data_IF_404751862233
#
_entry.id   IF_404751862233
#
_cell.length_a   1.000
_cell.length_b   1.000
_cell.length_c   1.000
_cell.angle_alpha   90.00
_cell.angle_beta   90.00
_cell.angle_gamma   90.00
#
_symmetry.space_group_name_H-M   'P 1'
#
loop_
_entity.id
_entity.type
_entity.pdbx_description
1 polymer ?
#
# COMPACT_ATOMS: atom_id res chain seq x y z
N UNK A 1 -20.13 16.70 -17.48
CA UNK A 1 -18.42 15.25 -17.26
C UNK A 1 -18.45 15.01 -18.80
N UNK A 2 -16.96 14.61 -19.15
CA UNK A 2 -17.08 14.16 -20.47
C UNK A 2 -17.00 12.11 -20.19
N UNK A 3 -17.02 11.60 -20.90
CA UNK A 3 -17.09 10.46 -20.90
C UNK A 3 -15.82 10.13 -20.18
N UNK A 4 -14.52 10.32 -20.28
CA UNK A 4 -13.33 10.02 -19.17
C UNK A 4 -13.70 9.86 -17.97
N UNK A 5 -14.24 11.65 -17.42
CA UNK A 5 -14.48 11.77 -16.23
C UNK A 5 -16.18 10.84 -15.51
N UNK A 6 -16.70 10.21 -16.79
CA UNK A 6 -18.44 9.47 -16.05
C UNK A 6 -17.75 7.91 -15.35
N UNK A 7 -16.77 7.47 -16.66
CA UNK A 7 -15.96 6.26 -17.06
C UNK A 7 -15.22 6.16 -14.99
N UNK A 8 -14.33 6.90 -14.68
CA UNK A 8 -13.77 7.31 -13.62
C UNK A 8 -14.26 7.13 -12.40
N UNK A 9 -15.64 7.88 -12.89
CA UNK A 9 -16.30 8.03 -11.31
C UNK A 9 -17.26 6.85 -10.90
N UNK A 10 -17.40 6.16 -12.21
CA UNK A 10 -17.78 4.86 -11.79
C UNK A 10 -17.24 3.83 -11.49
N UNK A 11 -15.85 3.61 -12.34
CA UNK A 11 -15.05 2.70 -11.65
C UNK A 11 -14.32 3.07 -10.25
N UNK A 12 -14.62 4.26 -9.78
CA UNK A 12 -14.50 4.70 -8.27
C UNK A 12 -15.68 3.92 -7.20
N UNK A 13 -16.83 4.46 -7.67
CA UNK A 13 -18.14 3.60 -6.86
C UNK A 13 -18.35 2.03 -7.29
N UNK A 14 -17.31 1.73 -7.89
CA UNK A 14 -17.13 -0.27 -8.14
C UNK A 14 -16.17 -0.43 -7.26
N UNK A 15 -15.26 0.33 -6.72
CA UNK A 15 -14.31 0.21 -6.31
C UNK A 15 -14.45 0.21 -4.71
N UNK A 16 -15.07 1.34 -4.34
CA UNK A 16 -15.98 1.53 -3.06
C UNK A 16 -16.94 0.11 -2.52
N UNK A 17 -17.50 -0.30 -3.33
CA UNK A 17 -18.76 -1.27 -3.35
C UNK A 17 -17.68 -2.61 -3.13
N UNK A 18 -16.89 -2.84 -4.05
CA UNK A 18 -16.17 -4.02 -3.90
C UNK A 18 -15.43 -4.48 -2.32
N UNK A 19 -14.61 -3.08 -1.71
CA UNK A 19 -14.23 -2.51 -0.59
C UNK A 19 -15.43 -3.39 0.80
N UNK A 20 -16.45 -2.51 0.62
CA UNK A 20 -17.65 -2.76 1.26
C UNK A 20 -17.78 -4.33 1.84
N UNK A 21 -18.48 -5.19 0.56
CA UNK A 21 -18.44 -6.52 0.35
C UNK A 21 -17.55 -6.93 1.06
N UNK A 22 -15.82 -6.41 0.37
CA UNK A 22 -14.83 -7.71 0.79
C UNK A 22 -14.61 -7.62 2.01
N UNK A 23 -14.82 -6.51 3.22
CA UNK A 23 -15.03 -5.92 4.64
C UNK A 23 -16.19 -6.75 5.31
N UNK A 24 -17.52 -7.45 4.70
CA UNK A 24 -18.55 -7.48 4.91
C UNK A 24 -18.29 -9.59 4.90
N UNK A 25 -17.71 -9.70 3.90
CA UNK A 25 -17.53 -11.51 3.36
C UNK A 25 -16.08 -11.71 4.35
N UNK A 26 -15.46 -11.17 4.57
CA UNK A 26 -14.30 -11.61 5.70
C UNK A 26 -13.76 -10.24 6.06
N UNK A 27 -13.88 -10.33 7.09
CA UNK A 27 -13.81 -9.17 7.60
C UNK A 27 -12.05 -9.24 8.82
N UNK A 28 -10.96 -8.17 8.62
CA UNK A 28 -9.54 -8.67 8.96
C UNK A 28 -9.87 -9.43 10.09
N UNK A 29 -10.65 -9.01 11.23
CA UNK A 29 -10.34 -10.20 12.59
C UNK A 29 -10.18 -12.36 12.04
N UNK A 30 -11.05 -12.68 10.86
CA UNK A 30 -11.38 -13.37 9.97
C UNK A 30 -9.49 -13.72 9.31
N UNK A 31 -8.80 -12.50 9.24
CA UNK A 31 -7.36 -12.74 8.52
C UNK A 31 -6.37 -13.01 9.75
N UNK A 32 -6.43 -13.11 10.74
CA UNK A 32 -5.47 -13.72 11.73
C UNK A 32 -5.81 -14.70 12.64
N UNK A 33 -4.60 -15.37 12.62
CA UNK A 33 -4.70 -16.42 13.26
C UNK A 33 -4.48 -15.88 15.14
N UNK A 34 -5.47 -17.37 15.96
CA UNK A 34 -6.06 -16.65 17.24
C UNK A 34 -4.95 -17.51 18.60
N UNK A 35 -3.59 -17.16 19.24
CA UNK A 35 -3.34 -18.24 20.03
C UNK A 35 -3.66 -17.33 21.98
N UNK A 36 -3.43 -18.60 22.18
CA UNK A 36 -3.83 -18.28 23.92
C UNK A 36 -1.96 -17.90 23.93
N UNK A 37 -1.60 -16.32 25.13
CA UNK A 37 -0.98 -16.75 25.55
C UNK A 37 -0.89 -16.46 26.93
N UNK A 38 0.16 -16.79 27.89
CA UNK A 38 0.42 -16.21 29.51
C UNK A 38 -0.34 -15.00 29.88
N UNK A 39 -0.57 -13.82 28.45
CA UNK A 39 -1.27 -12.73 28.99
C UNK A 39 -2.76 -12.31 28.42
N UNK A 40 -3.18 -13.34 27.93
CA UNK A 40 -4.41 -13.33 27.04
C UNK A 40 -4.62 -13.96 25.63
N UNK A 41 -4.98 -13.38 25.21
CA UNK A 41 -4.94 -14.04 23.32
C UNK A 41 -4.56 -12.87 22.52
N UNK A 42 -3.74 -13.51 21.50
CA UNK A 42 -2.96 -12.79 20.68
C UNK A 42 -3.20 -13.03 19.17
N UNK A 43 -4.14 -12.12 18.42
CA UNK A 43 -4.23 -12.32 16.88
C UNK A 43 -2.53 -11.94 16.17
N UNK A 44 -2.45 -12.85 15.01
CA UNK A 44 -1.28 -12.21 14.18
C UNK A 44 -1.94 -12.55 13.32
N UNK A 45 -1.76 -11.56 12.00
CA UNK A 45 -2.06 -11.91 10.38
C UNK A 45 -1.03 -12.75 10.33
N UNK A 46 -1.66 -13.75 9.17
CA UNK A 46 -1.03 -14.26 8.40
C UNK A 46 -0.24 -13.57 7.27
N UNK A 47 1.00 -14.24 6.67
CA UNK A 47 1.50 -13.45 5.69
C UNK A 47 0.59 -13.32 4.77
N UNK A 48 -0.03 -14.05 4.04
CA UNK A 48 -1.04 -13.72 3.23
C UNK A 48 -1.85 -12.36 3.70
N UNK A 49 -2.64 -12.82 5.09
CA UNK A 49 -3.62 -11.42 4.99
C UNK A 49 -2.79 -10.14 5.08
N UNK A 50 -1.56 -9.98 5.46
CA UNK A 50 -0.67 -9.34 5.56
C UNK A 50 -0.48 -8.30 3.85
N UNK A 51 -0.14 -9.34 2.98
CA UNK A 51 0.09 -9.51 1.80
C UNK A 51 -1.35 -8.68 0.81
N UNK A 52 -2.52 -9.41 1.39
CA UNK A 52 -3.66 -8.84 0.76
C UNK A 52 -4.07 -7.72 0.97
N UNK A 53 -3.94 -7.25 2.53
CA UNK A 53 -4.30 -6.33 2.62
C UNK A 53 -3.37 -4.90 2.61
N UNK A 54 -2.33 -4.97 2.53
CA UNK A 54 -1.12 -4.14 1.54
C UNK A 54 -1.72 -3.67 0.51
N UNK A 55 -1.60 -5.12 -0.39
CA UNK A 55 -2.26 -4.89 -1.87
C UNK A 55 -3.31 -3.79 -2.05
N UNK A 56 -4.72 -4.58 -1.22
CA UNK A 56 -5.75 -3.22 -1.34
C UNK A 56 -5.47 -1.75 -1.01
N UNK A 57 -4.56 -1.83 0.38
CA UNK A 57 -4.14 -0.14 0.33
C UNK A 57 -3.48 0.81 -0.71
N UNK A 58 -1.97 -0.54 -1.28
CA UNK A 58 -1.79 0.21 -2.77
C UNK A 58 -2.62 1.07 -3.17
N UNK A 59 -3.42 0.40 -3.81
CA UNK A 59 -4.22 0.49 -5.02
C UNK A 59 -5.79 1.51 -4.51
N UNK A 60 -5.79 1.09 -3.04
CA UNK A 60 -6.89 2.42 -2.91
C UNK A 60 -6.12 4.29 -2.64
N UNK A 61 -4.90 3.70 -1.85
CA UNK A 61 -4.11 5.12 -2.59
C UNK A 61 -3.87 5.54 -3.76
N UNK A 62 -3.25 5.06 -4.27
CA UNK A 62 -3.50 5.76 -5.84
C UNK A 62 -4.96 5.59 -6.78
N UNK A 63 -5.48 4.91 -5.85
CA UNK A 63 -7.26 5.44 -6.41
C UNK A 63 -7.34 6.55 -6.35
N UNK A 64 -7.19 7.15 -4.73
CA UNK A 64 -7.44 8.43 -4.15
C UNK A 64 -6.85 9.39 -4.20
N UNK A 65 -5.58 9.76 -5.69
CA UNK A 65 -4.73 10.35 -6.04
C UNK A 65 -5.12 11.64 -6.60
N UNK A 66 -6.38 12.43 -5.62
CA UNK A 66 -5.86 13.79 -5.80
C UNK A 66 -5.10 14.56 -5.07
N UNK A 67 -4.51 14.58 -3.78
CA UNK A 67 -3.79 15.42 -2.94
C UNK A 67 -3.27 14.81 -1.84
N UNK A 68 -2.18 14.82 -1.00
CA UNK A 68 -1.60 14.22 0.06
C UNK A 68 -2.62 13.87 1.39
N UNK A 69 -3.86 14.28 1.44
CA UNK A 69 -4.79 14.28 2.47
C UNK A 69 -5.27 13.23 2.27
N UNK A 70 -5.81 12.61 0.88
CA UNK A 70 -6.60 11.97 0.42
C UNK A 70 -5.80 10.13 0.96
N UNK A 71 -4.41 10.64 0.21
CA UNK A 71 -3.70 9.33 0.62
C UNK A 71 -3.45 9.28 2.24
N UNK A 72 -3.62 10.45 2.97
CA UNK A 72 -3.45 10.04 4.38
C UNK A 72 -4.97 9.55 4.95
N UNK A 73 -5.63 9.80 4.37
CA UNK A 73 -7.56 9.13 4.78
C UNK A 73 -7.01 7.99 4.40
N UNK A 74 -6.66 7.22 3.38
CA UNK A 74 -6.54 6.28 2.74
C UNK A 74 -6.17 5.20 4.04
N UNK A 75 -4.64 5.84 4.32
CA UNK A 75 -3.65 5.02 5.34
C UNK A 75 -4.90 4.48 6.94
N UNK A 76 -4.72 6.00 7.44
CA UNK A 76 -5.98 5.87 8.50
C UNK A 76 -6.70 4.72 8.38
N UNK A 77 -7.49 4.93 7.81
CA UNK A 77 -9.23 4.02 7.70
C UNK A 77 -8.38 2.31 7.34
N UNK A 78 -7.19 1.99 7.17
CA UNK A 78 -6.57 0.46 6.75
C UNK A 78 -5.67 0.82 8.44
N UNK A 79 -5.02 1.39 9.11
CA UNK A 79 -4.82 1.82 10.23
C UNK A 79 -6.71 1.32 11.25
N UNK A 80 -7.28 1.81 10.79
CA UNK A 80 -8.55 1.82 11.99
C UNK A 80 -9.03 0.13 11.46
N UNK A 81 -9.13 -0.20 10.85
CA UNK A 81 -9.15 -1.43 9.98
C UNK A 81 -8.64 -2.76 10.90
N UNK A 82 -7.22 -2.43 10.77
CA UNK A 82 -6.32 -3.36 11.19
C UNK A 82 -6.35 -3.15 13.32
N UNK A 83 -6.17 -2.46 13.65
CA UNK A 83 -6.81 -2.26 14.72
C UNK A 83 -5.28 -1.60 15.50
N UNK A 84 -4.09 -2.52 15.23
CA UNK A 84 -3.29 -2.41 16.04
C UNK A 84 -1.71 -1.91 15.03
N UNK A 85 -0.67 -1.14 15.79
CA UNK A 85 0.02 -0.58 15.22
C UNK A 85 1.46 -2.18 14.32
N UNK A 86 0.82 -2.60 15.37
CA UNK A 86 1.76 -4.02 15.22
C UNK A 86 1.55 -4.78 14.11
N UNK A 87 0.54 -4.69 13.28
CA UNK A 87 -0.19 -4.66 12.21
C UNK A 87 -0.02 -4.22 10.90
N UNK A 88 -0.05 -2.48 11.48
CA UNK A 88 0.10 -1.69 10.71
C UNK A 88 1.55 -1.62 9.47
N UNK A 89 2.71 -2.57 10.14
CA UNK A 89 3.93 -2.43 9.26
C UNK A 89 3.94 -3.80 8.39
N UNK A 90 3.58 -5.08 9.01
CA UNK A 90 3.38 -5.61 7.84
C UNK A 90 2.47 -5.36 6.23
N UNK A 91 1.41 -4.85 6.82
CA UNK A 91 0.45 -4.22 5.99
C UNK A 91 1.09 -3.47 5.06
N UNK A 92 1.83 -1.71 5.86
CA UNK A 92 2.34 -1.29 5.16
C UNK A 92 3.63 -2.33 4.18
N UNK A 93 4.50 -3.27 4.57
CA UNK A 93 5.45 -3.48 3.56
C UNK A 93 4.73 -4.25 2.66
N UNK A 94 3.50 -5.13 2.56
CA UNK A 94 3.16 -5.52 1.81
C UNK A 94 2.16 -4.54 0.37
N UNK A 95 2.30 -3.42 0.95
CA UNK A 95 1.47 -1.89 0.11
C UNK A 95 2.91 -1.93 -1.11
N UNK A 96 4.23 -1.58 0.02
CA UNK A 96 5.36 -1.23 -0.57
C UNK A 96 5.65 -2.11 -2.02
N UNK A 97 5.33 -3.64 -1.30
CA UNK A 97 5.77 -4.57 -2.21
C UNK A 97 4.89 -4.50 -3.58
N UNK A 98 3.99 -4.24 -3.65
CA UNK A 98 2.34 -3.90 -4.38
C UNK A 98 3.61 -2.88 -5.69
N UNK A 99 3.03 -1.68 -4.97
CA UNK A 99 4.10 -0.82 -5.56
C UNK A 99 4.88 -0.73 -6.15
N UNK A 100 6.22 -1.40 -5.80
CA UNK A 100 7.44 -1.82 -6.33
C UNK A 100 7.18 -2.47 -7.67
N UNK A 101 6.87 -3.59 -7.16
CA UNK A 101 6.54 -4.58 -8.58
C UNK A 101 5.33 -4.49 -9.61
N UNK A 102 4.31 -3.82 -9.31
CA UNK A 102 3.12 -3.88 -10.20
C UNK A 102 3.04 -2.59 -10.78
N UNK A 103 3.36 -1.66 -10.26
CA UNK A 103 3.23 -0.39 -10.28
C UNK A 103 4.36 0.39 -10.88
N UNK A 104 6.07 0.41 -9.83
CA UNK A 104 6.67 1.14 -10.29
C UNK A 104 7.11 1.07 -11.71
N UNK A 105 6.99 -0.60 -11.96
CA UNK A 105 7.94 -1.60 -12.54
C UNK A 105 7.35 -0.59 -14.40
N UNK A 106 6.26 -0.93 -14.53
CA UNK A 106 5.01 -0.71 -15.46
C UNK A 106 5.17 0.94 -15.79
N UNK A 107 5.61 2.13 -14.75
CA UNK A 107 5.60 3.25 -14.46
C UNK A 107 6.53 3.54 -15.35
N UNK A 108 8.05 2.63 -15.02
CA UNK A 108 9.19 2.94 -15.67
C UNK A 108 9.55 2.57 -16.90
N UNK A 109 8.83 1.62 -17.06
CA UNK A 109 9.07 1.31 -18.60
C UNK A 109 8.35 1.92 -19.54
N UNK A 110 7.21 2.56 -19.04
CA UNK A 110 6.27 3.71 -19.50
C UNK A 110 7.52 4.96 -20.08
N UNK A 111 7.74 5.36 -18.96
CA UNK A 111 9.05 6.74 -18.87
C UNK A 111 10.07 6.41 -19.93
N UNK A 112 10.85 4.97 -19.86
CA UNK A 112 11.44 5.07 -20.69
C UNK A 112 11.10 4.32 -22.33
N UNK A 113 10.07 4.17 -22.42
CA UNK A 113 9.52 4.61 -24.10
C UNK A 113 9.23 5.54 -24.46
N UNK A 114 8.43 6.48 -23.52
CA UNK A 114 8.83 7.67 -23.73
C UNK A 114 9.26 8.76 -23.42
N UNK A 115 10.35 8.88 -22.85
CA UNK A 115 10.98 10.22 -22.32
C UNK A 115 12.29 10.29 -22.38
N UNK A 116 12.69 8.97 -21.13
CA UNK A 116 13.93 8.87 -20.88
C UNK A 116 14.38 7.37 -20.69
N UNK A 117 15.17 6.99 -22.07
CA UNK A 117 15.73 5.54 -21.76
C UNK A 117 16.78 5.65 -20.32
N UNK A 118 17.21 5.86 -20.13
CA UNK A 118 18.06 5.82 -18.97
C UNK A 118 17.47 6.13 -17.35
N UNK A 119 16.43 5.86 -17.23
CA UNK A 119 15.67 5.96 -16.10
C UNK A 119 15.85 4.69 -14.96
N UNK A 120 16.40 3.49 -15.72
CA UNK A 120 16.53 2.71 -14.68
C UNK A 120 18.11 2.92 -14.22
N UNK A 121 19.20 3.41 -14.92
CA UNK A 121 20.23 3.48 -14.38
C UNK A 121 20.39 5.28 -13.64
N UNK A 122 19.61 5.88 -13.73
CA UNK A 122 19.37 7.13 -12.48
C UNK A 122 18.76 6.20 -11.40
N UNK A 123 17.95 4.87 -11.32
CA UNK A 123 17.34 4.43 -10.18
C UNK A 123 18.76 3.56 -9.46
N UNK A 124 19.07 3.11 -10.36
CA UNK A 124 20.81 2.38 -9.99
C UNK A 124 21.66 3.21 -9.29
N UNK A 125 21.86 5.02 -9.92
CA UNK A 125 22.87 5.89 -8.99
C UNK A 125 21.96 6.37 -7.52
N UNK A 126 20.65 6.18 -8.01
CA UNK A 126 19.95 6.95 -6.67
C UNK A 126 20.04 5.76 -5.62
N UNK A 127 20.44 4.23 -5.79
CA UNK A 127 20.68 3.44 -5.11
C UNK A 127 21.99 3.37 -4.51
N UNK A 128 22.74 3.44 -5.62
CA UNK A 128 24.06 3.80 -4.63
C UNK A 128 24.57 5.25 -3.97
N UNK A 129 23.81 6.31 -4.23
CA UNK A 129 24.07 7.78 -3.14
C UNK A 129 23.17 6.87 -1.87
N UNK A 130 21.64 6.55 -1.76
CA UNK A 130 21.20 5.93 -0.60
C UNK A 130 21.89 5.58 0.27
N UNK A 131 22.86 4.30 -0.21
CA UNK A 131 23.89 3.59 0.15
C UNK A 131 25.50 4.34 0.83
N UNK A 132 26.15 5.36 0.12
CA UNK A 132 26.39 5.99 0.59
C UNK A 132 26.44 7.12 1.97
N UNK A 133 24.90 7.43 1.80
CA UNK A 133 24.41 8.45 3.12
C UNK A 133 24.92 8.08 4.49
N UNK A 134 25.25 8.49 5.17
CA UNK A 134 25.77 8.39 6.62
C UNK A 134 24.52 9.12 7.62
N UNK A 135 24.28 8.77 8.92
CA UNK A 135 23.60 9.17 9.87
C UNK A 135 25.08 9.91 10.54
N UNK A 136 24.60 11.42 10.72
CA UNK A 136 25.94 11.90 11.35
C UNK A 136 25.33 11.48 13.27
N UNK A 137 26.90 11.29 13.48
CA UNK A 137 26.44 11.30 14.97
C UNK A 137 25.84 11.88 15.86
N UNK A 138 24.35 11.41 16.13
CA UNK A 138 24.20 12.14 17.70
C UNK A 138 22.30 11.25 17.85
N UNK A 139 22.64 11.12 19.26
CA UNK A 139 21.22 10.41 19.64
C UNK A 139 19.85 11.20 20.06
N UNK A 140 19.35 10.73 20.25
CA UNK A 140 18.02 10.48 20.47
C UNK A 140 17.60 9.72 21.72
#
# INVERSE_FOLDING_TARGET
MGPQEDRLAAARDQAAQAKAQALQDQPWSTLCDVYASEGGVVAVPTPAASELMGRRMAFDMLASSGTAEDVHRVFYEYVSIVGSPAYVLPVVTGALMVLAIEICQAMIGELENKSDPDQRIHLADAARIAWSLRLEGGSI
#
